data_IF_494318283999
#
_entry.id   IF_494318283999
#
_cell.length_a   1.000
_cell.length_b   1.000
_cell.length_c   1.000
_cell.angle_alpha   90.00
_cell.angle_beta   90.00
_cell.angle_gamma   90.00
#
_symmetry.space_group_name_H-M   'P 1'
#
loop_
_entity.id
_entity.type
_entity.pdbx_description
1 polymer ?
#
# COMPACT_ATOMS: atom_id res chain seq x y z
N UNK A 1 2.78 16.72 48.04
CA UNK A 1 3.17 17.28 46.90
C UNK A 1 2.38 18.54 46.57
N UNK A 2 3.04 19.49 46.03
CA UNK A 2 2.80 20.24 45.32
C UNK A 2 1.59 20.26 44.50
N UNK A 3 0.61 21.10 44.19
CA UNK A 3 -0.32 21.72 42.80
C UNK A 3 0.79 21.75 41.80
N UNK A 4 1.80 22.48 41.80
CA UNK A 4 2.99 22.61 40.59
C UNK A 4 3.71 21.38 40.61
N UNK A 5 4.02 20.19 41.36
CA UNK A 5 4.29 19.16 41.18
C UNK A 5 3.89 18.23 40.27
N UNK A 6 2.07 17.99 40.87
CA UNK A 6 1.13 17.79 40.16
C UNK A 6 1.25 17.68 38.92
N UNK A 7 1.20 18.94 38.40
CA UNK A 7 0.80 19.42 36.89
C UNK A 7 2.20 18.86 36.00
N UNK A 8 3.09 19.07 36.63
CA UNK A 8 4.67 18.60 35.63
C UNK A 8 4.80 17.04 35.34
N UNK A 9 4.46 16.50 36.47
CA UNK A 9 4.12 14.84 36.43
C UNK A 9 3.09 15.23 35.05
N UNK A 10 1.81 15.12 35.63
CA UNK A 10 0.68 14.83 34.44
C UNK A 10 1.36 15.46 33.15
N UNK A 11 2.28 16.77 32.75
CA UNK A 11 2.81 16.75 31.67
C UNK A 11 4.40 15.94 31.11
N UNK A 12 4.62 15.29 32.11
CA UNK A 12 5.56 14.20 31.36
C UNK A 12 4.57 13.27 31.23
N UNK A 13 3.79 12.50 31.92
CA UNK A 13 3.24 11.37 31.45
C UNK A 13 2.64 11.09 30.10
N UNK A 14 1.76 12.72 29.56
CA UNK A 14 1.27 12.89 28.28
C UNK A 14 2.23 12.61 27.24
N UNK A 15 3.42 13.98 27.67
CA UNK A 15 4.95 13.56 26.68
C UNK A 15 5.15 12.40 26.28
N UNK A 16 5.28 11.11 27.45
CA UNK A 16 5.57 9.67 27.45
C UNK A 16 4.80 9.46 26.53
N UNK A 17 3.56 9.75 26.81
CA UNK A 17 2.68 8.58 26.11
C UNK A 17 2.11 8.93 24.62
N UNK A 18 2.36 10.74 24.20
CA UNK A 18 2.28 10.99 22.94
C UNK A 18 3.50 10.20 22.16
N UNK A 19 4.47 10.21 22.60
CA UNK A 19 6.04 9.53 21.73
C UNK A 19 5.87 8.39 21.57
N UNK A 20 5.12 7.82 22.63
CA UNK A 20 4.82 5.38 22.75
C UNK A 20 3.24 5.88 21.75
N UNK A 21 2.14 6.90 21.65
CA UNK A 21 1.67 6.79 20.57
C UNK A 21 1.78 6.96 18.93
N UNK A 22 3.05 7.99 19.06
CA UNK A 22 4.09 8.22 17.66
C UNK A 22 4.30 6.77 17.06
N UNK A 23 4.89 6.05 18.15
CA UNK A 23 5.71 5.29 17.49
C UNK A 23 4.43 3.74 17.23
N UNK A 24 3.99 3.69 17.58
CA UNK A 24 2.28 2.64 17.84
C UNK A 24 2.13 2.85 16.02
N UNK A 25 1.55 4.03 15.89
CA UNK A 25 1.12 4.68 14.69
C UNK A 25 2.28 4.46 13.70
N UNK A 26 3.69 4.96 13.90
CA UNK A 26 4.28 4.33 12.76
C UNK A 26 4.36 3.10 12.12
N UNK A 27 4.49 1.88 13.39
CA UNK A 27 5.00 0.24 13.62
C UNK A 27 3.29 0.41 12.70
N UNK A 28 2.37 0.52 13.62
CA UNK A 28 1.08 -0.41 12.55
C UNK A 28 1.16 0.71 11.16
N UNK A 29 2.05 1.42 10.52
CA UNK A 29 1.70 1.71 9.14
C UNK A 29 2.85 0.97 8.62
N UNK A 30 4.00 0.88 8.87
CA UNK A 30 4.96 -0.05 8.30
C UNK A 30 4.56 -1.45 7.99
N UNK A 31 3.51 -1.90 9.70
CA UNK A 31 2.94 -3.27 9.18
C UNK A 31 1.84 -3.65 7.97
N UNK A 32 1.09 -3.03 7.88
CA UNK A 32 0.12 -2.70 6.75
C UNK A 32 1.07 -2.00 5.48
N UNK A 33 2.22 -1.60 5.45
CA UNK A 33 2.52 -1.66 4.11
C UNK A 33 3.11 -2.36 3.43
N UNK A 34 3.97 -3.20 4.47
CA UNK A 34 4.46 -4.74 4.11
C UNK A 34 3.34 -5.61 3.98
N UNK A 35 2.15 -5.51 4.51
CA UNK A 35 1.83 -6.85 4.14
C UNK A 35 0.41 -6.44 2.76
N UNK A 36 0.51 -5.08 2.23
CA UNK A 36 -0.33 -4.61 0.92
C UNK A 36 0.91 -4.84 0.47
N UNK A 37 1.64 -4.80 0.00
CA UNK A 37 3.07 -5.21 -0.80
C UNK A 37 2.82 -6.76 -1.15
N UNK A 38 3.39 -7.21 -0.16
CA UNK A 38 3.04 -8.96 -0.09
C UNK A 38 2.18 -9.39 -0.88
N UNK A 39 1.18 -8.83 -0.59
CA UNK A 39 -0.31 -9.27 -1.55
C UNK A 39 0.03 -9.25 -2.87
N UNK A 40 0.37 -7.73 -3.14
CA UNK A 40 0.32 -7.41 -4.79
C UNK A 40 2.05 -8.54 -5.29
N UNK A 41 3.14 -8.48 -4.28
CA UNK A 41 4.17 -9.42 -4.65
C UNK A 41 3.87 -10.98 -5.32
N UNK A 42 2.97 -11.54 -4.22
CA UNK A 42 2.05 -12.97 -4.27
C UNK A 42 1.47 -13.18 -5.72
N UNK A 43 0.75 -12.19 -6.20
CA UNK A 43 0.34 -11.88 -7.16
C UNK A 43 0.79 -12.26 -8.44
N UNK A 44 2.01 -10.90 -8.57
CA UNK A 44 2.81 -10.99 -9.41
C UNK A 44 3.63 -12.44 -10.00
N UNK A 45 3.90 -12.66 -8.95
CA UNK A 45 4.75 -14.22 -8.63
C UNK A 45 3.89 -15.33 -8.92
N UNK A 46 2.22 -15.54 -8.73
CA UNK A 46 1.34 -16.60 -8.88
C UNK A 46 0.73 -16.71 -10.55
N UNK A 47 1.00 -14.99 -10.67
CA UNK A 47 0.49 -15.21 -12.24
C UNK A 47 1.55 -15.26 -13.15
N UNK A 48 3.65 -15.26 -13.05
CA UNK A 48 4.36 -15.56 -13.52
C UNK A 48 4.80 -14.48 -14.14
N UNK A 49 3.87 -13.17 -13.62
CA UNK A 49 4.37 -12.03 -14.45
C UNK A 49 5.62 -11.30 -14.05
N UNK A 50 6.48 -11.44 -13.01
CA UNK A 50 8.00 -10.76 -12.35
C UNK A 50 9.03 -10.57 -13.53
N UNK A 51 9.23 -11.98 -14.36
CA UNK A 51 9.95 -11.97 -15.48
C UNK A 51 9.26 -10.49 -16.79
N UNK A 52 8.27 -10.42 -16.64
CA UNK A 52 7.50 -9.46 -17.77
C UNK A 52 7.67 -7.80 -17.34
N UNK A 53 8.01 -7.54 -16.00
CA UNK A 53 8.15 -6.31 -15.25
C UNK A 53 9.28 -5.51 -16.30
N UNK A 54 8.92 -4.63 -16.35
CA UNK A 54 10.36 -3.41 -17.03
C UNK A 54 10.71 -2.36 -16.15
N UNK A 55 9.26 -1.85 -15.05
CA UNK A 55 9.61 -1.18 -14.00
C UNK A 55 8.75 -1.57 -13.12
N UNK A 56 8.96 -1.19 -11.79
CA UNK A 56 7.91 -0.81 -10.65
C UNK A 56 8.03 0.32 -9.89
N UNK A 57 6.65 0.60 -9.24
CA UNK A 57 6.85 1.77 -8.06
C UNK A 57 5.97 1.23 -7.36
N UNK A 58 6.64 1.55 -5.84
CA UNK A 58 5.76 1.01 -4.32
C UNK A 58 5.20 2.64 -4.33
N UNK A 59 4.01 2.62 -3.87
CA UNK A 59 3.44 4.59 -3.73
C UNK A 59 2.03 3.91 -2.98
N UNK A 60 1.35 4.94 -1.88
CA UNK A 60 0.71 4.50 -0.84
C UNK A 60 -0.51 5.67 -1.44
N UNK A 61 -1.73 5.45 -1.10
CA UNK A 61 -3.07 5.52 -1.63
C UNK A 61 -4.04 6.19 -0.09
N UNK A 62 -3.49 7.70 -0.12
CA UNK A 62 -4.35 7.86 0.83
C UNK A 62 -5.23 7.85 1.48
N UNK A 63 -6.08 8.26 -0.13
CA UNK A 63 -7.48 8.21 -0.27
C UNK A 63 -8.06 6.78 0.16
N UNK A 64 -7.41 5.66 0.05
CA UNK A 64 -7.62 3.86 -0.05
C UNK A 64 -6.97 3.51 1.59
N UNK A 65 -6.17 4.09 2.25
CA UNK A 65 -5.35 4.04 3.15
C UNK A 65 -4.44 2.53 2.78
N UNK A 66 -3.94 1.96 1.72
CA UNK A 66 -3.01 1.05 1.37
C UNK A 66 -2.06 1.77 0.34
N UNK A 67 -0.88 0.63 0.71
CA UNK A 67 -0.14 0.86 -0.34
C UNK A 67 0.06 -0.32 -1.80
N UNK A 68 0.39 0.49 -2.82
CA UNK A 68 0.53 -0.33 -4.00
C UNK A 68 1.63 -0.14 -4.92
N UNK A 69 1.61 -1.33 -6.00
CA UNK A 69 2.55 -1.09 -7.14
C UNK A 69 2.25 -0.56 -8.25
N UNK A 70 2.55 0.12 -8.93
CA UNK A 70 2.26 0.89 -10.45
C UNK A 70 3.43 -0.10 -11.26
N UNK A 71 3.25 -0.49 -12.17
CA UNK A 71 4.28 -1.76 -12.90
C UNK A 71 3.64 -1.74 -14.42
N UNK A 72 4.52 -1.35 -15.04
CA UNK A 72 5.41 -1.32 -17.15
C UNK A 72 5.67 -2.60 -16.90
N UNK A 73 4.97 -3.39 -17.82
CA UNK A 73 5.30 -4.45 -18.17
C UNK A 73 5.94 -4.25 -19.43
N UNK A 74 6.87 -5.61 -19.97
CA UNK A 74 7.74 -5.01 -21.30
C UNK A 74 6.83 -5.38 -22.45
N UNK A 75 5.82 -6.30 -22.55
CA UNK A 75 4.58 -6.48 -23.98
C UNK A 75 3.76 -5.32 -23.75
N UNK A 76 3.04 -4.14 -22.59
CA UNK A 76 2.63 -3.32 -22.69
C UNK A 76 3.24 -1.97 -22.07
N UNK A 77 4.71 -1.31 -22.87
CA UNK A 77 5.30 -0.46 -22.60
C UNK A 77 4.74 1.05 -22.60
N UNK A 78 3.70 0.95 -22.96
CA UNK A 78 2.88 2.16 -22.97
C UNK A 78 1.43 2.33 -22.09
N UNK A 79 1.63 0.98 -21.24
CA UNK A 79 0.24 0.86 -20.37
C UNK A 79 1.01 0.91 -18.59
N UNK A 80 0.70 1.89 -17.61
CA UNK A 80 0.60 1.95 -16.42
C UNK A 80 -0.19 0.90 -15.65
N UNK A 81 0.57 -0.56 -14.68
CA UNK A 81 -0.36 -0.76 -14.57
C UNK A 81 -0.76 -0.62 -12.77
N UNK A 82 -1.80 -0.35 -11.98
CA UNK A 82 -2.11 -0.12 -10.90
C UNK A 82 -2.23 -1.89 -10.06
N UNK A 83 -1.27 -1.95 -9.26
CA UNK A 83 -1.89 -3.34 -8.33
C UNK A 83 -2.27 -3.06 -7.63
N UNK A 84 -3.10 -3.07 -6.52
CA UNK A 84 -3.67 -2.79 -5.17
C UNK A 84 -4.56 -4.09 -4.55
N UNK A 85 -4.40 -4.16 -3.14
CA UNK A 85 -5.07 -4.56 -2.62
C UNK A 85 -6.40 -4.17 -2.56
N UNK A 86 -7.83 -4.48 -2.18
CA UNK A 86 -8.98 -4.39 -2.50
C UNK A 86 -9.53 -3.44 -0.52
N UNK A 87 -8.47 -4.38 0.24
CA UNK A 87 -8.62 -4.39 1.73
C UNK A 87 -7.43 -4.82 2.64
N UNK A 88 -7.29 -4.70 3.62
CA UNK A 88 -6.41 -5.04 4.49
C UNK A 88 -5.10 -6.26 4.59
N UNK A 89 -6.47 -7.16 4.57
CA UNK A 89 -6.07 -8.85 4.13
C UNK A 89 -6.71 -9.61 3.20
N UNK A 90 -7.45 -8.96 2.37
CA UNK A 90 -7.84 -9.76 1.23
C UNK A 90 -8.30 -8.98 0.01
N UNK A 91 -8.22 -9.86 -0.93
CA UNK A 91 -8.88 -9.39 -2.69
C UNK A 91 -7.42 -8.26 -3.12
N UNK A 92 -7.42 -8.71 -4.28
CA UNK A 92 -6.59 -7.56 -5.54
C UNK A 92 -7.42 -7.09 -6.86
N UNK A 93 -6.75 -6.02 -6.84
CA UNK A 93 -7.09 -5.49 -8.17
C UNK A 93 -5.94 -5.01 -8.98
N UNK A 94 -5.88 -5.23 -10.14
CA UNK A 94 -5.14 -4.44 -11.18
C UNK A 94 -5.81 -4.32 -12.16
N UNK A 95 -5.34 -2.82 -12.65
CA UNK A 95 -6.20 -2.30 -13.92
C UNK A 95 -4.83 -0.94 -14.63
N UNK A 96 -5.00 -1.59 -15.55
CA UNK A 96 -3.97 -1.31 -16.82
C UNK A 96 -4.73 0.71 -17.32
N UNK A 97 -4.09 1.65 -17.20
CA UNK A 97 -4.36 3.13 -17.45
C UNK A 97 -2.85 3.28 -18.59
N UNK A 98 -3.48 4.00 -19.49
CA UNK A 98 -2.45 5.18 -20.27
C UNK A 98 -1.48 5.60 -19.87
N UNK A 99 -0.45 5.46 -20.34
CA UNK A 99 0.89 6.24 -19.38
C UNK A 99 1.05 7.65 -19.32
N UNK A 100 0.02 8.12 -20.35
CA UNK A 100 0.15 9.83 -20.59
C UNK A 100 -1.07 10.83 -20.33
N UNK A 101 -2.20 9.58 -20.64
CA UNK A 101 -3.42 10.28 -20.59
C UNK A 101 -4.27 10.04 -19.12
N UNK A 102 -3.31 8.90 -18.26
CA UNK A 102 -3.66 8.41 -17.50
C UNK A 102 -5.02 8.21 -17.20
N UNK A 103 -5.99 7.61 -18.38
CA UNK A 103 -7.36 7.26 -18.45
C UNK A 103 -7.53 5.65 -18.39
N UNK A 104 -7.80 5.15 -17.88
CA UNK A 104 -8.19 3.52 -17.40
C UNK A 104 -8.44 3.06 -18.72
N UNK A 105 -7.52 2.03 -18.84
CA UNK A 105 -7.95 0.99 -20.13
C UNK A 105 -8.48 -0.35 -19.75
N UNK A 106 -9.96 -0.27 -19.87
CA UNK A 106 -10.98 -1.42 -19.54
C UNK A 106 -10.01 -3.31 -20.42
N UNK A 107 -9.77 -3.03 -21.15
CA UNK A 107 -9.49 -4.12 -22.38
C UNK A 107 -7.98 -4.87 -22.25
N UNK A 108 -6.89 -3.74 -21.22
CA UNK A 108 -5.88 -3.73 -20.99
C UNK A 108 -5.68 -5.70 -20.23
N UNK A 109 -4.83 -6.05 -20.76
CA UNK A 109 -4.50 -7.44 -20.94
C UNK A 109 -3.99 -8.15 -19.47
N UNK A 110 -3.46 -7.21 -18.70
CA UNK A 110 -3.40 -7.92 -17.32
C UNK A 110 -4.38 -7.21 -16.39
N UNK A 111 -5.59 -6.79 -16.73
CA UNK A 111 -6.78 -6.37 -16.14
C UNK A 111 -6.84 -7.79 -15.10
N UNK A 112 -7.13 -7.48 -13.74
CA UNK A 112 -7.84 -8.80 -13.18
C UNK A 112 -8.54 -7.99 -11.86
N UNK A 113 -9.42 -8.92 -11.29
CA UNK A 113 -9.88 -8.73 -10.15
C UNK A 113 -10.39 -9.35 -9.20
N UNK A 114 -9.87 -9.89 -7.74
CA UNK A 114 -10.56 -11.18 -7.23
C UNK A 114 -10.79 -10.58 -6.19
N UNK A 115 -11.73 -10.93 -5.12
CA UNK A 115 -12.24 -9.97 -3.74
C UNK A 115 -11.49 -10.99 -3.38
N UNK A 116 -11.40 -12.37 -2.96
CA UNK A 116 -11.13 -13.26 -2.34
C UNK A 116 -9.29 -13.95 -2.41
N UNK A 117 -8.51 -12.99 -3.36
CA UNK A 117 -7.14 -13.66 -3.10
C UNK A 117 -6.47 -13.14 -2.06
N UNK A 118 -5.48 -14.18 -1.60
CA UNK A 118 -5.16 -14.45 -0.07
C UNK A 118 -3.60 -14.78 -0.59
N UNK A 119 -2.81 -14.02 -0.24
CA UNK A 119 -1.04 -14.02 -0.19
C UNK A 119 -1.02 -15.41 0.15
#
# INVERSE_FOLDING_TARGET
>A
MSKKQKWIRICIILAISLVVAIAFFFAMKTYQGHRNIKMVDSYIEQKHLSDDIKSEKTQYSAKKGVYYKEVVFKDEPHMTYVIQPIGTRKGIFAEGFDTETKKSIKDAKHNYFNQNFKP
#
